data_IF_044143056273
#
_entry.id   IF_044143056273
#
_cell.length_a   1.000
_cell.length_b   1.000
_cell.length_c   1.000
_cell.angle_alpha   90.00
_cell.angle_beta   90.00
_cell.angle_gamma   90.00
#
_symmetry.space_group_name_H-M   'P 1'
#
loop_
_entity.id
_entity.type
_entity.pdbx_description
1 polymer ?
#
# COMPACT_ATOMS: atom_id res chain seq x y z
N UNK A 1 41.22 -32.25 -69.26
CA UNK A 1 40.45 -31.06 -69.26
C UNK A 1 39.17 -31.65 -68.02
N UNK A 2 38.57 -31.38 -67.00
CA UNK A 2 37.51 -31.70 -66.62
C UNK A 2 36.84 -30.49 -66.21
N UNK A 3 35.60 -29.83 -66.45
CA UNK A 3 34.88 -28.70 -66.13
C UNK A 3 34.13 -28.74 -64.44
N UNK A 4 34.87 -27.87 -64.44
CA UNK A 4 34.50 -27.12 -63.09
C UNK A 4 32.94 -27.00 -62.85
N UNK A 5 31.78 -27.75 -62.23
CA UNK A 5 30.93 -27.24 -61.84
C UNK A 5 30.92 -26.33 -60.75
N UNK A 6 30.61 -25.00 -60.41
CA UNK A 6 30.38 -24.31 -59.18
C UNK A 6 28.80 -24.15 -58.45
N UNK A 7 28.50 -24.66 -57.43
CA UNK A 7 27.10 -24.22 -56.86
C UNK A 7 27.60 -23.27 -55.83
N UNK A 8 26.42 -22.31 -56.36
CA UNK A 8 26.17 -21.11 -55.37
C UNK A 8 25.41 -21.17 -53.46
N UNK A 9 26.76 -21.06 -52.92
CA UNK A 9 26.59 -21.01 -51.66
C UNK A 9 25.19 -20.19 -51.47
N UNK A 10 24.36 -20.62 -51.04
CA UNK A 10 23.09 -18.98 -50.32
C UNK A 10 23.20 -19.78 -48.90
N UNK A 11 23.62 -18.30 -48.52
CA UNK A 11 23.52 -17.30 -47.08
C UNK A 11 22.24 -17.42 -46.71
N UNK A 12 21.35 -18.18 -45.93
CA UNK A 12 20.47 -17.47 -45.23
C UNK A 12 20.94 -16.91 -43.79
N UNK A 13 20.29 -15.95 -44.42
CA UNK A 13 20.50 -14.92 -42.76
C UNK A 13 19.03 -15.22 -41.92
N UNK A 14 18.99 -15.83 -41.09
CA UNK A 14 18.41 -16.23 -39.54
C UNK A 14 17.94 -14.72 -39.35
N UNK A 15 16.66 -14.55 -39.57
CA UNK A 15 15.98 -13.07 -38.97
C UNK A 15 15.75 -13.69 -38.05
N UNK A 16 16.51 -13.21 -36.64
CA UNK A 16 15.52 -13.26 -35.24
C UNK A 16 14.68 -12.40 -34.84
N UNK A 17 13.22 -12.98 -35.22
CA UNK A 17 12.12 -12.50 -34.59
C UNK A 17 11.79 -12.59 -32.86
N UNK A 18 11.79 -11.35 -32.60
CA UNK A 18 11.91 -10.98 -30.90
C UNK A 18 10.35 -11.56 -30.91
N UNK A 19 10.36 -12.59 -29.99
CA UNK A 19 8.98 -13.05 -29.72
C UNK A 19 8.19 -12.28 -28.59
N UNK A 20 6.94 -12.18 -28.53
CA UNK A 20 6.53 -11.12 -27.41
C UNK A 20 6.63 -11.92 -26.27
N UNK A 21 7.08 -10.70 -25.20
CA UNK A 21 7.35 -11.32 -23.41
C UNK A 21 6.04 -12.02 -23.31
N UNK A 22 6.13 -13.38 -23.46
CA UNK A 22 5.06 -13.73 -22.66
C UNK A 22 4.89 -14.00 -21.29
N UNK A 23 4.61 -13.47 -20.35
CA UNK A 23 4.00 -13.63 -19.02
C UNK A 23 5.65 -14.69 -18.25
N UNK A 24 6.31 -14.15 -17.87
CA UNK A 24 7.62 -14.41 -17.19
C UNK A 24 6.53 -14.01 -15.19
N UNK A 25 5.84 -15.10 -15.09
CA UNK A 25 6.26 -15.10 -13.88
C UNK A 25 7.16 -15.78 -12.50
N UNK A 26 7.40 -14.81 -11.70
CA UNK A 26 8.14 -15.03 -10.62
C UNK A 26 9.70 -15.71 -11.04
N UNK A 27 10.29 -14.99 -12.47
CA UNK A 27 11.59 -15.19 -12.62
C UNK A 27 12.38 -14.26 -11.43
N UNK A 28 13.43 -14.55 -11.39
CA UNK A 28 14.21 -12.95 -10.59
C UNK A 28 14.86 -12.72 -12.13
N UNK A 29 14.63 -10.53 -11.33
CA UNK A 29 15.10 -9.97 -12.54
C UNK A 29 15.81 -9.16 -11.44
N UNK A 30 16.46 -7.79 -11.66
CA UNK A 30 17.30 -6.83 -11.29
C UNK A 30 16.78 -5.63 -11.33
N UNK A 31 17.00 -4.90 -10.58
CA UNK A 31 17.15 -2.95 -10.51
C UNK A 31 17.16 -2.80 -12.29
N UNK A 32 18.20 -2.77 -13.27
CA UNK A 32 18.02 -2.58 -14.10
C UNK A 32 16.76 -3.04 -15.07
N UNK A 33 16.81 -4.19 -14.96
CA UNK A 33 15.01 -4.49 -15.51
C UNK A 33 13.70 -3.72 -15.07
N UNK A 34 13.57 -3.79 -13.94
CA UNK A 34 12.79 -2.30 -13.16
C UNK A 34 12.56 -1.15 -14.47
N UNK A 35 13.94 -0.95 -14.56
CA UNK A 35 14.13 0.96 -15.09
C UNK A 35 13.92 0.44 -16.34
N UNK A 36 14.01 -0.73 -16.97
CA UNK A 36 13.85 -0.91 -18.62
C UNK A 36 12.15 -1.47 -19.03
N UNK A 37 11.70 -2.02 -18.00
CA UNK A 37 10.20 -2.15 -17.73
C UNK A 37 9.32 -1.11 -18.75
N UNK A 38 8.51 -1.57 -19.80
CA UNK A 38 7.79 -0.94 -20.51
C UNK A 38 6.11 -1.46 -20.43
N UNK A 39 5.59 -1.00 -20.49
CA UNK A 39 3.75 -1.75 -20.83
C UNK A 39 3.44 -1.99 -22.46
N UNK A 40 3.76 -3.35 -22.43
CA UNK A 40 3.53 -3.98 -23.35
C UNK A 40 1.95 -3.91 -24.22
N UNK A 41 0.85 -4.19 -23.15
CA UNK A 41 -0.18 -4.21 -23.86
C UNK A 41 -0.82 -5.42 -22.56
N UNK A 42 -2.42 -5.53 -22.44
CA UNK A 42 -2.71 -6.36 -21.18
C UNK A 42 -2.98 -5.90 -20.05
N UNK A 43 -3.10 -6.69 -18.73
CA UNK A 43 -3.13 -6.54 -17.56
C UNK A 43 -2.09 -6.74 -17.17
N UNK A 44 -1.81 -6.25 -15.58
CA UNK A 44 -0.28 -6.59 -14.87
C UNK A 44 0.01 -8.21 -15.20
N UNK A 45 1.37 -8.74 -15.19
CA UNK A 45 1.50 -10.25 -15.08
C UNK A 45 1.05 -10.73 -14.27
N UNK A 46 0.86 -11.96 -13.79
CA UNK A 46 0.50 -12.45 -12.87
C UNK A 46 1.92 -12.86 -12.05
N UNK A 47 1.72 -12.67 -10.48
CA UNK A 47 2.57 -13.33 -9.90
C UNK A 47 4.00 -11.76 -9.66
N UNK A 48 5.10 -11.96 -9.30
CA UNK A 48 6.15 -10.82 -9.29
C UNK A 48 6.83 -10.85 -10.37
N UNK A 49 7.00 -9.22 -11.16
CA UNK A 49 7.00 -8.81 -11.84
C UNK A 49 7.78 -7.39 -12.04
N UNK A 50 8.75 -7.08 -12.93
CA UNK A 50 9.52 -6.01 -12.87
C UNK A 50 8.31 -5.04 -13.39
N UNK A 51 7.43 -5.16 -14.39
CA UNK A 51 6.73 -4.04 -14.50
C UNK A 51 5.36 -3.62 -13.10
N UNK A 52 5.31 -4.70 -12.66
CA UNK A 52 4.39 -4.77 -11.51
C UNK A 52 5.26 -3.97 -10.33
N UNK A 53 6.60 -3.93 -10.09
CA UNK A 53 7.33 -3.07 -9.16
C UNK A 53 7.03 -1.56 -10.00
N UNK A 54 7.59 -1.53 -11.15
CA UNK A 54 7.65 -0.31 -11.67
C UNK A 54 6.08 0.48 -11.47
N UNK A 55 5.37 0.00 -11.81
CA UNK A 55 3.91 0.50 -11.72
C UNK A 55 3.52 0.95 -10.35
N UNK A 56 3.88 0.37 -8.82
CA UNK A 56 4.06 -0.02 -8.04
C UNK A 56 4.54 1.31 -6.94
N UNK A 57 5.83 1.75 -8.22
CA UNK A 57 6.37 3.03 -8.01
C UNK A 57 6.21 3.74 -8.05
N UNK A 58 5.47 4.02 -9.36
CA UNK A 58 4.94 5.22 -9.78
C UNK A 58 3.75 5.62 -9.18
N UNK A 59 2.81 4.54 -8.88
CA UNK A 59 1.60 4.89 -7.84
C UNK A 59 2.34 5.28 -6.57
N UNK A 60 3.15 5.03 -5.82
CA UNK A 60 3.23 5.27 -4.95
C UNK A 60 3.71 7.02 -4.75
N UNK A 61 4.57 7.25 -5.40
CA UNK A 61 4.71 9.13 -5.94
C UNK A 61 3.93 9.29 -6.31
N UNK A 62 2.19 9.35 -6.69
CA UNK A 62 2.22 10.10 -7.01
C UNK A 62 0.48 10.37 -6.15
N UNK A 63 0.84 9.91 -4.89
CA UNK A 63 -0.05 9.95 -3.92
C UNK A 63 -0.94 9.00 -3.09
N UNK A 64 -0.97 7.89 -4.38
CA UNK A 64 -1.53 6.18 -3.96
C UNK A 64 -0.49 5.56 -3.86
N UNK A 65 -1.23 5.17 -2.68
CA UNK A 65 0.05 4.14 -1.99
C UNK A 65 -0.29 2.80 -2.65
N UNK A 66 0.66 2.12 -2.68
CA UNK A 66 0.31 0.47 -2.91
C UNK A 66 0.50 -0.26 -2.03
N UNK A 67 0.67 0.40 -1.02
CA UNK A 67 1.28 -0.43 0.32
C UNK A 67 2.87 -0.74 0.28
N UNK A 68 2.69 -1.74 0.31
CA UNK A 68 3.88 -2.94 0.27
C UNK A 68 4.44 -2.97 -1.16
N UNK A 69 5.61 -2.24 -1.59
CA UNK A 69 6.13 -2.55 -2.95
C UNK A 69 7.02 -3.97 -2.87
N UNK A 70 6.22 -5.04 -3.57
CA UNK A 70 7.29 -6.34 -3.71
C UNK A 70 6.67 -7.18 -4.96
N UNK A 71 6.51 -6.29 -6.40
CA UNK A 71 6.23 -6.66 -7.50
C UNK A 71 4.86 -7.64 -7.66
N UNK A 72 3.89 -8.10 -6.78
CA UNK A 72 3.50 -8.65 -7.22
C UNK A 72 2.25 -7.85 -7.76
N UNK A 73 1.49 -8.29 -8.36
CA UNK A 73 -0.21 -8.19 -9.13
C UNK A 73 -1.39 -9.09 -8.00
N UNK A 74 -1.70 -8.15 -7.16
CA UNK A 74 -2.30 -8.58 -5.99
C UNK A 74 -3.27 -7.45 -5.71
N UNK A 75 -4.15 -7.65 -4.34
CA UNK A 75 -5.19 -7.14 -4.63
C UNK A 75 -5.08 -5.96 -4.19
N UNK A 76 -3.73 -5.02 -3.35
CA UNK A 76 -3.10 -3.74 -2.76
C UNK A 76 -3.14 -3.18 -4.31
N UNK A 77 -2.12 -4.07 -5.14
CA UNK A 77 -2.11 -3.32 -6.41
C UNK A 77 -3.05 -3.10 -7.50
N UNK A 78 -4.05 -3.71 -7.49
CA UNK A 78 -5.24 -3.83 -8.21
C UNK A 78 -6.33 -2.59 -7.64
N UNK A 79 -5.76 -2.96 -6.51
CA UNK A 79 -7.29 -1.06 -5.24
C UNK A 79 -6.33 -0.06 -5.40
N UNK A 80 -4.87 0.29 -6.04
CA UNK A 80 -4.46 1.23 -6.15
C UNK A 80 -4.37 1.91 -7.63
N UNK A 81 -4.48 1.42 -8.40
CA UNK A 81 -4.79 1.15 -9.91
C UNK A 81 -6.05 1.83 -9.88
N UNK A 82 -7.36 0.80 -9.24
CA UNK A 82 -8.51 1.79 -8.82
C UNK A 82 -8.48 3.13 -8.38
N UNK A 83 -7.72 2.97 -7.29
CA UNK A 83 -8.03 4.62 -7.18
C UNK A 83 -6.99 5.55 -8.05
N UNK A 84 -6.19 5.11 -8.20
CA UNK A 84 -5.15 5.75 -9.65
C UNK A 84 -6.09 6.56 -10.96
N UNK A 85 -7.52 5.52 -11.02
CA UNK A 85 -8.41 5.36 -12.18
C UNK A 85 -9.15 6.41 -11.86
N UNK A 86 -9.61 6.45 -10.41
CA UNK A 86 -10.92 7.22 -10.19
C UNK A 86 -10.29 8.82 -9.89
N UNK A 87 -9.36 8.54 -9.57
CA UNK A 87 -8.23 10.32 -9.37
C UNK A 87 -8.15 10.83 -11.05
N UNK A 88 -8.29 9.71 -12.11
CA UNK A 88 -7.75 10.69 -13.56
C UNK A 88 -9.00 10.75 -14.45
N UNK A 89 -9.90 10.14 -13.82
CA UNK A 89 -11.39 10.25 -14.15
C UNK A 89 -11.30 8.45 -15.42
N UNK A 90 -10.88 8.16 -14.77
CA UNK A 90 -10.81 6.65 -16.01
C UNK A 90 -11.68 5.84 -15.74
N UNK A 91 -11.90 4.35 -16.50
CA UNK A 91 -13.04 3.63 -15.59
C UNK A 91 -12.50 2.95 -14.66
N UNK A 92 -13.33 2.92 -13.61
CA UNK A 92 -12.36 2.12 -12.37
C UNK A 92 -12.73 0.83 -12.58
N UNK A 93 -11.71 -0.01 -13.24
CA UNK A 93 -11.55 -1.62 -13.15
C UNK A 93 -10.36 -2.23 -12.67
N UNK A 94 -9.16 -1.62 -12.20
CA UNK A 94 -8.22 -1.97 -11.54
C UNK A 94 -7.32 -2.24 -12.47
N UNK A 95 -7.21 -2.23 -13.39
CA UNK A 95 -6.87 -3.23 -14.67
C UNK A 95 -5.60 -2.11 -15.31
N UNK A 96 -4.25 -2.88 -15.30
CA UNK A 96 -3.37 -1.87 -16.17
C UNK A 96 -3.82 -1.59 -17.95
N UNK A 97 -3.85 -0.72 -18.53
CA UNK A 97 -4.21 -0.02 -19.45
C UNK A 97 -3.12 0.64 -20.04
N UNK A 98 -3.37 0.84 -21.57
CA UNK A 98 -2.71 2.02 -22.29
C UNK A 98 -2.84 3.48 -21.60
N UNK A 99 -4.11 3.75 -21.10
CA UNK A 99 -4.29 5.12 -20.03
C UNK A 99 -4.03 5.48 -19.07
N UNK A 100 -3.82 4.09 -17.69
CA UNK A 100 -3.13 4.44 -16.67
C UNK A 100 -1.88 3.95 -16.91
N UNK A 101 -1.41 3.51 -18.08
CA UNK A 101 0.06 3.71 -18.30
C UNK A 101 0.56 4.94 -18.13
N UNK A 102 0.11 5.63 -19.49
CA UNK A 102 0.47 6.82 -19.85
C UNK A 102 0.44 7.75 -18.99
N UNK A 103 -0.60 7.86 -18.27
CA UNK A 103 -0.82 9.30 -16.96
C UNK A 103 0.07 8.70 -15.95
N UNK A 104 0.55 7.48 -15.57
CA UNK A 104 1.55 6.96 -14.51
C UNK A 104 2.97 7.52 -15.06
N UNK A 105 3.59 8.00 -16.77
CA UNK A 105 4.66 8.59 -17.12
C UNK A 105 4.73 9.85 -16.62
N UNK A 106 4.01 10.60 -15.61
CA UNK A 106 4.01 12.13 -15.50
C UNK A 106 5.15 12.08 -13.96
N UNK A 107 5.00 10.86 -12.98
CA UNK A 107 5.98 10.00 -11.80
C UNK A 107 7.10 9.46 -12.60
N UNK A 108 7.60 9.27 -13.60
CA UNK A 108 8.43 8.64 -13.95
C UNK A 108 9.77 9.36 -14.30
N UNK A 109 9.49 10.76 -13.88
CA UNK A 109 10.88 11.56 -14.01
C UNK A 109 12.12 10.97 -13.53
N UNK A 110 12.16 10.36 -12.17
CA UNK A 110 13.80 9.65 -11.43
C UNK A 110 13.18 8.74 -12.18
N UNK A 111 14.30 7.65 -11.71
CA UNK A 111 14.92 6.37 -12.02
C UNK A 111 14.08 5.60 -10.72
N UNK A 112 13.22 4.34 -10.98
CA UNK A 112 12.35 3.56 -9.77
C UNK A 112 13.18 2.89 -8.60
N UNK A 113 14.35 2.83 -9.00
CA UNK A 113 15.58 2.26 -7.88
C UNK A 113 16.85 3.16 -8.00
N UNK A 114 17.23 2.99 -6.81
CA UNK A 114 18.38 3.94 -6.18
C UNK A 114 19.45 3.00 -5.71
N UNK A 115 20.49 3.33 -5.39
CA UNK A 115 21.60 2.94 -4.80
C UNK A 115 21.56 3.74 -3.83
N UNK A 116 22.08 2.20 -2.80
CA UNK A 116 21.63 2.62 -0.96
C UNK A 116 23.15 1.53 -0.22
N UNK A 117 23.94 2.81 0.25
CA UNK A 117 24.48 1.92 1.27
C UNK A 117 24.52 1.87 2.20
N UNK A 118 24.32 0.09 2.71
CA UNK A 118 23.80 0.26 4.24
C UNK A 118 24.95 0.97 5.45
N UNK A 119 24.21 2.00 6.28
CA UNK A 119 25.24 2.34 7.16
C UNK A 119 25.37 1.39 8.91
N UNK A 120 25.98 2.08 9.02
CA UNK A 120 25.82 1.44 10.94
C UNK A 120 24.64 1.50 11.63
N UNK A 121 23.82 3.16 10.94
CA UNK A 121 23.15 3.33 12.29
C UNK A 121 21.82 2.36 11.44
N UNK A 122 21.63 1.76 10.41
CA UNK A 122 20.37 0.71 10.07
C UNK A 122 20.98 -0.29 10.41
N UNK A 123 21.41 -1.19 11.38
CA UNK A 123 21.96 -1.99 11.88
C UNK A 123 21.92 -2.05 13.54
N UNK A 124 21.72 -0.28 14.39
CA UNK A 124 21.96 0.04 15.51
C UNK A 124 20.13 -0.53 16.31
N UNK A 125 20.01 -0.62 17.18
CA UNK A 125 19.04 -0.83 18.19
C UNK A 125 17.76 -1.74 17.48
N UNK A 126 18.65 -2.30 16.79
CA UNK A 126 17.80 -3.97 16.35
C UNK A 126 17.31 -4.84 17.67
N UNK A 127 16.13 -5.16 17.64
CA UNK A 127 15.89 -6.63 18.87
C UNK A 127 16.02 -7.43 18.06
N UNK A 128 16.22 -8.79 18.56
CA UNK A 128 16.27 -10.45 18.20
C UNK A 128 15.14 -10.72 17.67
N UNK A 129 13.96 -9.97 18.46
CA UNK A 129 12.68 -10.94 18.00
C UNK A 129 11.57 -9.78 18.84
N UNK A 130 10.27 -9.76 18.57
CA UNK A 130 9.15 -9.43 19.13
C UNK A 130 8.31 -10.75 19.54
N UNK A 131 7.85 -10.59 21.13
CA UNK A 131 7.16 -11.74 21.86
C UNK A 131 5.63 -11.50 21.21
N UNK A 132 4.76 -12.61 20.85
CA UNK A 132 3.67 -12.28 21.29
C UNK A 132 2.97 -11.74 21.86
N UNK A 133 3.57 -12.31 23.48
CA UNK A 133 2.83 -11.93 24.59
C UNK A 133 2.93 -10.26 25.03
N UNK A 134 1.87 -9.62 25.29
CA UNK A 134 1.37 -8.07 26.18
C UNK A 134 2.66 -7.95 27.22
N UNK A 135 2.22 -9.20 28.56
CA UNK A 135 3.31 -9.01 29.08
C UNK A 135 4.52 -9.06 29.17
N UNK A 136 4.86 -10.17 28.38
CA UNK A 136 6.38 -10.12 27.66
C UNK A 136 6.62 -8.73 26.74
N UNK A 137 5.94 -8.23 26.09
CA UNK A 137 6.31 -6.55 24.96
C UNK A 137 6.25 -5.93 26.19
N UNK A 138 5.89 -5.85 27.35
CA UNK A 138 5.55 -4.79 28.24
C UNK A 138 7.33 -4.58 29.15
N UNK A 139 7.66 -5.83 29.06
CA UNK A 139 9.25 -5.60 29.59
C UNK A 139 9.93 -5.54 28.66
N UNK A 140 9.83 -5.00 27.24
CA UNK A 140 11.14 -4.98 26.64
C UNK A 140 11.26 -3.42 26.31
N UNK A 141 12.21 -2.71 26.51
CA UNK A 141 12.97 -1.43 26.21
C UNK A 141 12.10 -0.28 24.83
N UNK A 142 12.23 -0.69 24.06
CA UNK A 142 11.33 -0.45 22.52
C UNK A 142 10.93 -1.72 22.01
N UNK A 143 9.60 -1.76 20.81
CA UNK A 143 9.47 -2.71 19.86
C UNK A 143 10.24 -2.76 18.78
N UNK A 144 11.35 -2.05 18.66
CA UNK A 144 12.32 -1.56 17.38
C UNK A 144 11.91 -2.77 16.52
N UNK A 145 12.94 -2.24 15.33
CA UNK A 145 12.57 -3.14 13.85
C UNK A 145 13.96 -4.40 14.38
N UNK A 146 13.65 -5.80 13.91
CA UNK A 146 14.08 -6.96 14.14
C UNK A 146 15.33 -7.57 13.25
N UNK A 147 15.37 -6.53 12.05
CA UNK A 147 16.42 -6.90 10.98
C UNK A 147 16.91 -5.43 9.88
N UNK A 148 17.81 -4.81 9.28
CA UNK A 148 18.15 -4.43 8.68
C UNK A 148 16.95 -4.49 7.44
N UNK A 149 16.54 -5.20 7.39
CA UNK A 149 15.67 -6.07 6.02
C UNK A 149 13.90 -5.27 6.37
N UNK A 150 13.96 -5.27 7.90
CA UNK A 150 12.58 -4.32 7.93
C UNK A 150 12.82 -2.91 8.25
N UNK A 151 14.23 -2.35 8.67
CA UNK A 151 14.31 -1.12 8.50
C UNK A 151 13.95 -0.05 7.92
N UNK A 152 15.00 -1.00 6.26
CA UNK A 152 14.89 -0.74 5.04
C UNK A 152 13.36 -0.61 4.29
N UNK A 153 12.57 -1.96 4.66
CA UNK A 153 11.85 -1.93 4.36
C UNK A 153 10.51 -0.63 4.34
N UNK A 154 10.53 -0.54 5.87
CA UNK A 154 10.00 0.54 6.10
C UNK A 154 10.18 2.53 5.51
N UNK A 155 11.70 2.26 5.44
CA UNK A 155 12.47 3.36 4.60
C UNK A 155 11.96 3.45 2.98
N UNK A 156 11.96 2.82 1.98
CA UNK A 156 11.94 2.56 0.73
C UNK A 156 10.70 2.19 0.26
N UNK A 157 9.86 1.91 1.36
CA UNK A 157 8.17 1.26 0.98
C UNK A 157 8.10 -0.02 0.55
N UNK A 158 9.06 -1.14 0.95
CA UNK A 158 9.70 -2.09 0.62
C UNK A 158 9.39 -3.31 1.35
N UNK A 159 8.90 -4.55 0.50
CA UNK A 159 8.74 -5.92 1.40
C UNK A 159 9.78 -6.29 1.43
N UNK A 160 10.13 -6.94 3.12
CA UNK A 160 11.54 -6.84 3.67
C UNK A 160 12.66 -8.25 2.47
N UNK A 161 11.00 -9.24 2.11
CA UNK A 161 12.02 -10.39 0.63
C UNK A 161 12.09 -9.75 -0.43
N UNK A 162 11.46 -8.91 -0.81
CA UNK A 162 11.93 -8.26 -1.91
C UNK A 162 13.17 -7.55 -2.21
N UNK A 163 13.45 -6.42 -1.06
CA UNK A 163 14.87 -5.97 -1.29
C UNK A 163 16.12 -7.34 -0.96
N UNK A 164 16.05 -8.29 -0.48
CA UNK A 164 16.64 -9.02 -1.03
C UNK A 164 16.49 -9.84 -2.24
N UNK A 165 15.46 -10.12 -2.56
CA UNK A 165 15.16 -10.56 -4.45
C UNK A 165 15.91 -9.45 -5.11
N UNK A 166 15.69 -8.53 -4.77
CA UNK A 166 16.48 -7.43 -5.79
C UNK A 166 17.97 -7.23 -5.91
N UNK A 167 18.50 -7.73 -4.41
CA UNK A 167 19.90 -7.57 -4.34
C UNK A 167 20.25 -9.30 -4.45
N UNK A 168 20.52 -10.13 -5.34
CA UNK A 168 20.68 -11.84 -5.13
C UNK A 168 22.53 -11.54 -4.59
N UNK A 169 22.72 -12.11 -3.97
CA UNK A 169 24.15 -12.66 -3.18
C UNK A 169 24.95 -11.32 -2.17
N UNK A 170 23.87 -10.61 -2.17
CA UNK A 170 24.52 -9.29 -1.53
C UNK A 170 23.81 -9.45 -0.26
N UNK A 171 24.54 -9.36 1.25
CA UNK A 171 24.42 -9.59 2.71
C UNK A 171 23.87 -8.38 3.15
N UNK A 172 22.69 -8.04 3.94
CA UNK A 172 22.11 -6.68 3.81
C UNK A 172 22.71 -6.19 5.63
N UNK A 173 24.48 -5.83 5.03
CA UNK A 173 25.17 -5.51 6.49
C UNK A 173 25.52 -4.15 6.20
N UNK A 174 26.17 -3.43 7.29
CA UNK A 174 26.88 -1.74 7.13
C UNK A 174 27.99 -1.97 6.30
N UNK A 175 27.57 -1.29 5.02
CA UNK A 175 29.15 -1.05 4.34
C UNK A 175 28.42 -1.53 3.15
N UNK A 176 27.48 -2.71 3.09
CA UNK A 176 27.10 -3.22 1.55
C UNK A 176 26.09 -2.20 1.05
N UNK A 177 26.53 -2.15 -0.61
CA UNK A 177 25.83 -0.83 -1.66
C UNK A 177 24.78 -2.14 -2.18
N UNK A 178 23.52 -1.75 -1.77
CA UNK A 178 22.39 -2.31 -2.91
C UNK A 178 21.37 -1.23 -3.47
N UNK A 179 20.33 -1.77 -4.12
CA UNK A 179 19.68 -1.19 -5.20
C UNK A 179 18.37 -1.37 -3.86
N UNK A 180 17.44 -0.40 -3.67
CA UNK A 180 16.46 -0.42 -3.07
C UNK A 180 15.37 0.30 -4.04
N UNK A 181 13.94 0.70 -3.70
CA UNK A 181 12.95 1.59 -4.21
C UNK A 181 13.45 2.76 -4.31
N UNK A 182 13.25 3.68 -4.96
CA UNK A 182 13.15 5.23 -5.06
C UNK A 182 11.75 6.02 -4.39
N UNK A 183 11.03 6.15 -3.90
CA UNK A 183 9.89 6.00 -3.49
C UNK A 183 9.66 7.47 -3.59
N UNK A 184 8.05 8.12 -3.51
CA UNK A 184 7.63 9.25 -3.64
C UNK A 184 8.17 10.08 -2.47
N UNK A 185 8.11 11.55 -2.88
CA UNK A 185 8.43 12.33 -1.34
C UNK A 185 7.16 12.09 -0.34
N UNK A 186 7.13 12.78 0.46
CA UNK A 186 5.78 12.54 1.38
C UNK A 186 4.93 13.57 0.49
N UNK A 187 3.61 13.29 0.38
CA UNK A 187 3.09 14.24 0.46
C UNK A 187 2.77 15.32 1.34
N UNK A 188 2.45 16.53 0.93
CA UNK A 188 1.98 17.94 2.15
C UNK A 188 0.80 18.42 1.53
N UNK A 189 -0.09 18.51 2.55
CA UNK A 189 -1.04 19.76 2.22
C UNK A 189 -1.57 19.36 3.95
N UNK A 190 -2.85 19.88 3.85
CA UNK A 190 -4.08 19.68 5.04
C UNK A 190 -5.15 19.09 4.65
N UNK A 191 -5.36 18.00 5.10
CA UNK A 191 -6.49 16.90 4.84
C UNK A 191 -7.89 17.24 5.58
N UNK A 192 -9.13 17.71 5.40
CA UNK A 192 -10.42 18.21 5.83
C UNK A 192 -11.12 17.24 5.84
N UNK A 193 -11.24 16.16 4.98
CA UNK A 193 -11.92 14.87 5.48
C UNK A 193 -11.22 13.49 5.14
N UNK A 194 -11.74 13.01 5.87
CA UNK A 194 -11.18 10.92 5.11
C UNK A 194 -12.53 10.66 4.98
N UNK A 195 -12.02 9.66 4.02
CA UNK A 195 -13.03 8.16 3.52
C UNK A 195 -12.24 7.18 3.62
N UNK A 196 -13.20 6.81 4.41
CA UNK A 196 -12.61 5.23 4.92
C UNK A 196 -13.90 4.08 4.02
N UNK A 197 -12.87 3.32 3.28
CA UNK A 197 -13.71 2.32 2.09
C UNK A 197 -13.49 0.94 2.08
N UNK A 198 -14.88 0.20 3.12
CA UNK A 198 -14.58 -1.29 3.27
C UNK A 198 -14.70 -2.00 2.05
N UNK A 199 -15.22 -1.34 1.15
CA UNK A 199 -15.20 -2.43 -0.35
C UNK A 199 -13.76 -2.36 -1.02
N UNK A 200 -13.52 -1.47 -1.19
CA UNK A 200 -11.98 -1.21 -1.79
C UNK A 200 -11.09 -1.38 -0.86
N UNK A 201 -11.00 -1.26 0.33
CA UNK A 201 -10.27 -1.54 1.58
C UNK A 201 -9.12 -0.58 1.82
N UNK A 202 -9.67 0.47 1.14
CA UNK A 202 -8.62 2.06 1.14
C UNK A 202 -9.52 3.18 1.82
N UNK A 203 -8.06 4.05 2.56
CA UNK A 203 -8.56 5.60 3.56
C UNK A 203 -7.77 6.53 2.42
N UNK A 204 -8.51 7.72 1.44
CA UNK A 204 -8.13 8.77 1.14
C UNK A 204 -8.84 9.95 2.03
N UNK A 205 -7.27 10.90 1.91
CA UNK A 205 -7.66 11.85 2.34
C UNK A 205 -7.94 13.13 1.44
N UNK A 206 -8.62 14.25 1.80
CA UNK A 206 -9.14 15.32 0.84
C UNK A 206 -8.88 16.63 1.45
N UNK A 207 -8.91 17.30 0.96
CA UNK A 207 -8.48 19.36 1.09
C UNK A 207 -9.62 19.61 1.23
N UNK A 208 -9.63 20.57 1.62
CA UNK A 208 -11.01 21.74 1.63
C UNK A 208 -12.04 22.03 0.64
N UNK A 209 -11.11 21.64 -0.38
CA UNK A 209 -11.97 22.18 -1.83
C UNK A 209 -12.35 20.27 -2.47
N UNK A 210 -12.18 19.68 -1.71
CA UNK A 210 -12.46 17.87 -2.05
C UNK A 210 -11.61 17.90 -3.12
N UNK A 211 -10.47 18.26 -3.30
CA UNK A 211 -9.56 17.69 -4.11
C UNK A 211 -8.42 16.60 -3.00
N UNK A 212 -8.77 15.12 -3.77
CA UNK A 212 -7.50 14.03 -3.28
C UNK A 212 -6.22 14.37 -3.20
N UNK A 213 -6.24 14.40 -1.95
CA UNK A 213 -3.70 14.43 -1.82
C UNK A 213 -3.56 13.30 -1.59
N UNK A 214 -4.36 12.20 -1.26
CA UNK A 214 -3.91 11.07 -0.37
C UNK A 214 -4.65 9.57 -0.35
N UNK A 215 -4.14 8.40 -0.60
CA UNK A 215 -4.91 7.23 -0.51
C UNK A 215 -4.21 6.38 -0.42
N UNK A 216 -4.51 5.59 0.72
CA UNK A 216 -3.82 4.40 1.28
C UNK A 216 -4.61 3.23 1.24
N UNK A 217 -3.82 1.72 0.98
CA UNK A 217 -4.65 0.39 1.32
C UNK A 217 -4.68 0.41 2.75
N UNK A 218 -5.42 -0.35 3.44
CA UNK A 218 -5.50 -0.50 4.42
C UNK A 218 -6.30 -1.84 5.09
N UNK A 219 -6.07 -2.22 6.11
CA UNK A 219 -6.74 -3.38 7.15
C UNK A 219 -7.90 -2.26 7.54
N UNK A 220 -9.27 -2.89 7.30
CA UNK A 220 -10.50 -2.40 8.03
C UNK A 220 -11.33 -3.18 8.52
N UNK A 221 -11.81 -3.10 10.13
CA UNK A 221 -12.86 -4.30 10.24
C UNK A 221 -13.40 -5.00 9.90
N UNK A 222 -14.01 -6.31 10.10
CA UNK A 222 -14.82 -7.02 8.90
C UNK A 222 -15.67 -7.16 9.63
N UNK A 223 -17.16 -7.83 9.18
CA UNK A 223 -18.63 -7.87 8.91
C UNK A 223 -18.54 -8.61 10.60
N UNK A 224 -17.74 -9.23 11.13
CA UNK A 224 -17.87 -10.08 12.53
C UNK A 224 -17.45 -9.01 13.91
N UNK A 225 -16.41 -8.08 12.86
CA UNK A 225 -15.36 -6.89 14.21
C UNK A 225 -15.77 -5.76 13.65
N UNK A 226 -16.92 -5.36 13.28
CA UNK A 226 -16.96 -4.08 12.49
C UNK A 226 -16.28 -2.36 13.03
N UNK A 227 -15.92 -1.74 11.78
CA UNK A 227 -15.03 -0.85 12.49
C UNK A 227 -16.47 0.33 12.31
N UNK A 228 -16.69 1.51 13.51
CA UNK A 228 -17.91 2.57 13.69
C UNK A 228 -18.47 3.07 12.20
N UNK A 229 -20.01 3.41 12.38
CA UNK A 229 -20.68 3.61 11.59
C UNK A 229 -20.63 5.30 11.38
N UNK A 230 -20.95 5.58 10.23
CA UNK A 230 -20.72 7.87 9.94
C UNK A 230 -19.50 7.96 10.53
N UNK A 231 -20.04 9.07 10.61
CA UNK A 231 -18.76 10.45 10.83
C UNK A 231 -18.33 10.68 11.91
N UNK A 232 -17.34 10.92 12.16
CA UNK A 232 -16.23 11.07 13.19
C UNK A 232 -15.27 12.77 13.00
N UNK A 233 -14.18 12.54 13.74
CA UNK A 233 -13.84 13.41 13.42
C UNK A 233 -12.43 13.17 14.49
N UNK A 234 -11.03 13.76 13.78
CA UNK A 234 -9.75 13.34 14.63
C UNK A 234 -9.51 14.14 15.81
N UNK A 235 -9.77 13.25 16.67
CA UNK A 235 -9.77 13.73 18.29
C UNK A 235 -8.17 13.81 18.99
N UNK A 236 -7.14 12.67 18.81
CA UNK A 236 -5.93 12.63 18.89
C UNK A 236 -4.99 12.52 17.65
N UNK A 237 -3.84 12.74 18.16
CA UNK A 237 -2.72 12.60 17.17
C UNK A 237 -1.56 12.49 18.07
N UNK A 238 -0.83 11.29 18.15
CA UNK A 238 -0.19 10.84 18.86
C UNK A 238 1.51 9.87 17.96
N UNK A 239 2.47 10.27 17.95
CA UNK A 239 3.78 9.68 17.18
C UNK A 239 4.65 8.93 18.20
N UNK A 240 5.18 7.84 17.80
CA UNK A 240 5.74 6.81 18.44
C UNK A 240 5.16 6.89 19.81
N UNK A 241 3.71 6.02 20.10
CA UNK A 241 3.03 6.12 21.08
C UNK A 241 3.36 4.95 22.22
N UNK A 242 3.46 4.56 23.41
CA UNK A 242 3.10 3.93 24.02
C UNK A 242 1.89 3.07 23.70
N UNK A 243 1.50 1.57 23.83
CA UNK A 243 0.10 1.28 24.34
C UNK A 243 -0.04 0.91 25.02
N UNK A 244 -1.19 0.82 25.69
CA UNK A 244 -1.58 0.24 27.13
C UNK A 244 -2.64 -0.66 26.74
N UNK A 245 -2.31 -1.96 26.90
CA UNK A 245 -3.23 -3.15 27.33
C UNK A 245 -4.07 -3.05 28.15
N UNK A 246 -5.53 -3.45 28.17
CA UNK A 246 -6.28 -3.39 29.77
C UNK A 246 -6.85 -4.46 29.09
N UNK A 247 -7.04 -5.88 29.75
CA UNK A 247 -7.50 -6.96 29.41
C UNK A 247 -9.44 -6.78 29.41
N UNK A 248 -9.80 -6.27 30.46
CA UNK A 248 -10.87 -5.01 30.40
C UNK A 248 -11.89 -4.60 29.43
N UNK A 249 -10.80 -3.97 28.38
CA UNK A 249 -11.15 -3.24 27.50
C UNK A 249 -10.50 -3.72 25.73
N UNK A 250 -9.63 -4.90 26.07
CA UNK A 250 -9.27 -5.31 25.01
C UNK A 250 -9.44 -6.40 24.82
N UNK A 251 -8.85 -7.84 25.65
CA UNK A 251 -9.21 -8.89 25.48
C UNK A 251 -8.29 -9.80 26.73
N UNK A 252 -8.81 -10.54 27.41
CA UNK A 252 -7.57 -11.51 27.86
C UNK A 252 -6.60 -12.60 27.48
N UNK A 253 -5.26 -12.26 27.44
CA UNK A 253 -4.40 -13.05 26.56
C UNK A 253 -3.77 -13.94 27.85
N UNK A 254 -4.27 -15.19 27.81
CA UNK A 254 -3.78 -15.73 29.22
C UNK A 254 -4.53 -15.39 30.34
N UNK A 255 -3.64 -15.96 31.60
CA UNK A 255 -4.38 -15.18 33.06
C UNK A 255 -4.28 -14.06 33.25
N UNK A 256 -3.49 -13.41 32.00
CA UNK A 256 -3.07 -12.07 32.68
C UNK A 256 -4.69 -11.04 32.92
N UNK A 257 -4.56 -10.58 34.33
CA UNK A 257 -6.01 -9.38 34.56
C UNK A 257 -5.69 -8.33 35.00
N UNK A 258 -4.50 -7.65 34.49
CA UNK A 258 -4.29 -6.43 35.17
C UNK A 258 -3.55 -5.83 33.14
N UNK A 259 -3.94 -4.39 33.51
CA UNK A 259 -3.15 -3.34 32.37
C UNK A 259 -2.18 -3.77 32.48
N UNK A 260 -1.32 -3.31 31.31
CA UNK A 260 0.11 -3.40 30.93
C UNK A 260 0.58 -2.43 30.04
N UNK A 261 1.41 -1.65 30.20
CA UNK A 261 2.21 -0.30 28.98
C UNK A 261 3.43 -1.10 28.76
N UNK A 262 2.95 -1.24 26.95
CA UNK A 262 3.69 -1.72 26.14
C UNK A 262 4.89 -0.59 25.67
N UNK A 263 5.94 -0.82 25.85
CA UNK A 263 6.92 -0.02 25.24
C UNK A 263 6.29 1.04 23.66
N UNK A 264 7.21 1.71 23.01
CA UNK A 264 6.83 2.51 21.62
C UNK A 264 8.15 1.35 20.39
N UNK A 265 7.08 1.28 19.28
CA UNK A 265 8.59 1.33 18.44
C UNK A 265 7.42 0.78 17.32
N UNK A 266 8.02 0.67 15.56
CA UNK A 266 7.39 0.27 14.38
C UNK A 266 6.73 -0.90 14.82
N UNK A 267 7.30 -2.29 15.31
CA UNK A 267 6.54 -3.48 15.89
C UNK A 267 5.66 -3.12 16.62
N UNK A 268 5.00 -2.26 17.43
CA UNK A 268 4.09 -1.94 18.41
C UNK A 268 2.50 -2.27 18.18
N UNK A 269 1.63 -2.80 18.62
CA UNK A 269 0.61 -3.13 18.12
C UNK A 269 -0.35 -1.82 17.27
N UNK A 270 0.10 -0.97 17.46
CA UNK A 270 -0.61 0.47 16.86
C UNK A 270 0.49 1.08 16.18
N UNK A 271 1.36 0.63 15.52
CA UNK A 271 2.62 0.81 14.60
C UNK A 271 3.74 1.91 15.22
N UNK A 272 4.26 3.18 14.59
CA UNK A 272 4.89 4.37 14.67
C UNK A 272 3.75 5.02 15.06
N UNK A 273 1.96 5.11 14.99
CA UNK A 273 1.39 6.44 14.99
C UNK A 273 0.40 5.81 15.44
N UNK A 274 -0.58 6.64 16.06
CA UNK A 274 -2.44 6.62 16.53
C UNK A 274 -2.53 7.77 15.90
N UNK A 275 -3.44 7.86 15.60
CA UNK A 275 -4.81 8.74 15.32
C UNK A 275 -5.92 8.65 15.74
N UNK A 276 -6.07 9.18 16.81
CA UNK A 276 -7.59 8.46 17.57
C UNK A 276 -9.06 9.48 17.14
N UNK A 277 -10.20 8.88 16.80
CA UNK A 277 -11.20 9.48 16.44
C UNK A 277 -12.24 9.64 17.90
N UNK A 278 -13.00 10.90 17.76
CA UNK A 278 -13.89 10.89 18.54
C UNK A 278 -14.86 9.92 18.86
N UNK A 279 -14.81 8.50 18.42
CA UNK A 279 -15.23 7.45 18.90
C UNK A 279 -14.11 6.75 19.94
N UNK A 280 -14.44 6.84 21.26
CA UNK A 280 -13.54 6.59 22.28
C UNK A 280 -12.70 5.37 21.03
N UNK A 281 -12.01 4.83 21.69
CA UNK A 281 -10.82 3.75 21.17
C UNK A 281 -11.04 3.22 19.89
N UNK A 282 -11.40 4.02 19.00
CA UNK A 282 -11.07 3.55 17.60
C UNK A 282 -9.88 4.77 16.79
N UNK A 283 -9.10 4.39 15.86
CA UNK A 283 -8.17 5.26 15.78
C UNK A 283 -7.96 4.72 14.24
N UNK A 284 -7.37 5.21 13.27
CA UNK A 284 -6.66 5.05 12.46
C UNK A 284 -4.59 4.60 12.54
N UNK A 285 -4.13 4.18 12.21
CA UNK A 285 -2.79 3.61 13.04
C UNK A 285 -2.16 2.93 12.13
N UNK A 286 -0.35 2.64 12.32
CA UNK A 286 0.65 1.87 12.22
C UNK A 286 0.31 0.62 11.99
N UNK A 287 1.16 -0.62 11.18
CA UNK A 287 1.13 -1.64 11.57
C UNK A 287 2.40 -2.08 11.37
N UNK A 288 2.92 -3.23 12.86
CA UNK A 288 3.88 -4.13 12.66
C UNK A 288 3.88 -5.05 11.28
N UNK A 289 2.81 -5.34 10.65
CA UNK A 289 2.85 -6.15 9.16
C UNK A 289 2.36 -5.61 8.28
N UNK A 290 3.25 -4.70 7.35
CA UNK A 290 2.70 -4.12 6.70
C UNK A 290 2.37 -5.13 5.00
N UNK A 291 2.84 -6.18 5.11
CA UNK A 291 2.68 -6.97 3.68
C UNK A 291 1.21 -7.96 4.15
N UNK A 292 0.68 -7.86 5.83
CA UNK A 292 -0.18 -8.37 5.54
C UNK A 292 -2.01 -7.40 5.50
N UNK A 293 -1.73 -6.26 4.93
CA UNK A 293 -3.01 -5.51 5.36
C UNK A 293 -4.36 -5.88 4.18
N UNK A 294 -4.33 -6.80 3.43
CA UNK A 294 -5.39 -7.25 2.88
C UNK A 294 -5.40 -8.93 3.38
N UNK A 295 -4.70 -9.43 4.42
CA UNK A 295 -4.64 -10.90 4.52
C UNK A 295 -5.35 -10.76 5.88
N UNK A 296 -4.90 -9.77 7.04
CA UNK A 296 -5.67 -9.56 7.87
C UNK A 296 -7.12 -9.07 8.06
N UNK A 297 -7.68 -9.20 9.45
CA UNK A 297 -8.84 -8.21 9.90
C UNK A 297 -8.20 -7.94 11.08
N UNK A 298 -8.78 -6.52 11.08
CA UNK A 298 -8.83 -5.53 12.33
C UNK A 298 -10.25 -5.89 13.55
N UNK A 299 -9.91 -5.40 14.86
CA UNK A 299 -11.28 -5.53 15.56
C UNK A 299 -11.88 -4.16 15.37
N UNK A 300 -11.95 -3.33 14.07
CA UNK A 300 -12.47 -2.47 14.29
C UNK A 300 -11.73 -1.17 13.89
N UNK A 301 -10.90 -0.89 14.70
CA UNK A 301 -9.47 -0.20 13.96
C UNK A 301 -9.00 -0.06 12.45
N UNK A 302 -8.83 1.32 11.65
CA UNK A 302 -7.95 0.92 10.38
C UNK A 302 -6.37 1.07 10.67
N UNK A 303 -5.84 0.20 9.96
CA UNK A 303 -4.68 -0.10 9.82
C UNK A 303 -3.76 0.15 8.97
N UNK A 304 -2.96 0.86 8.73
CA UNK A 304 -1.89 1.49 7.47
C UNK A 304 -0.71 1.00 7.48
N UNK A 305 -0.06 0.86 6.83
CA UNK A 305 1.56 0.84 7.03
C UNK A 305 2.35 2.13 7.88
N UNK A 306 3.52 2.00 8.88
CA UNK A 306 3.87 2.89 9.21
C UNK A 306 3.87 4.01 8.55
N UNK A 307 4.57 3.88 7.49
CA UNK A 307 5.20 5.14 6.48
C UNK A 307 3.62 6.12 6.38
N UNK A 308 2.77 5.42 5.87
CA UNK A 308 1.58 5.91 5.32
C UNK A 308 0.79 6.43 6.42
N UNK A 309 0.84 5.53 7.81
CA UNK A 309 0.30 6.64 8.70
C UNK A 309 1.10 7.87 9.67
N UNK A 310 2.36 7.57 9.44
CA UNK A 310 2.80 8.65 9.51
C UNK A 310 2.61 10.33 8.60
N UNK A 311 2.76 9.61 7.58
CA UNK A 311 2.45 10.39 6.90
C UNK A 311 1.19 11.53 6.51
N UNK A 312 -0.16 10.75 7.09
CA UNK A 312 -1.93 10.89 7.40
C UNK A 312 -1.69 11.78 8.43
N UNK A 313 -0.80 11.45 9.67
CA UNK A 313 -0.70 12.19 10.76
C UNK A 313 -0.14 13.69 10.89
N UNK A 314 1.09 13.75 10.18
CA UNK A 314 1.13 15.20 9.49
C UNK A 314 0.45 16.08 8.70
N UNK A 315 -0.49 15.23 7.80
CA UNK A 315 -1.39 16.20 7.50
C UNK A 315 -3.14 16.59 7.72
N UNK A 316 -3.20 15.49 8.96
CA UNK A 316 -4.36 15.69 9.89
C UNK A 316 -4.59 16.63 10.85
N UNK A 317 -5.56 17.29 11.51
CA UNK A 317 -5.57 17.91 12.49
C UNK A 317 -6.92 18.13 13.67
N UNK A 318 -6.78 17.76 14.62
CA UNK A 318 -7.64 17.50 15.80
C UNK A 318 -8.46 18.37 16.04
N UNK A 319 -9.68 18.02 15.89
CA UNK A 319 -11.45 18.75 15.52
C UNK A 319 -11.56 19.58 14.32
N UNK A 320 -10.43 19.40 13.07
CA UNK A 320 -10.35 20.14 11.79
C UNK A 320 -10.38 19.26 10.83
N UNK A 321 -10.14 17.57 11.16
CA UNK A 321 -10.41 16.87 9.71
C UNK A 321 -11.52 16.14 10.40
N UNK A 322 -12.43 15.69 9.28
CA UNK A 322 -13.77 14.97 9.35
C UNK A 322 -13.03 13.10 9.02
N UNK A 323 -13.31 12.28 9.57
CA UNK A 323 -13.35 10.81 9.18
C UNK A 323 -15.01 10.36 9.04
N UNK A 324 -14.82 10.02 7.94
CA UNK A 324 -16.60 9.23 7.30
C UNK A 324 -16.08 7.91 7.12
N UNK A 325 -16.51 6.76 7.70
CA UNK A 325 -16.75 5.25 7.12
C UNK A 325 -17.84 5.34 6.34
N UNK A 326 -17.72 4.81 5.50
CA UNK A 326 -18.27 4.84 4.20
C UNK A 326 -19.37 3.51 4.58
N UNK A 327 -20.50 3.30 4.32
CA UNK A 327 -21.30 2.29 4.54
C UNK A 327 -20.86 1.24 2.91
N UNK A 328 -21.10 -0.13 3.95
CA UNK A 328 -20.90 -1.38 2.65
C UNK A 328 -21.62 -1.37 1.56
N UNK A 329 -20.98 -1.70 0.34
CA UNK A 329 -21.36 -1.16 -0.77
C UNK A 329 -21.56 0.30 -1.29
N UNK A 330 -20.96 0.90 -0.66
CA UNK A 330 -20.61 2.80 -1.13
C UNK A 330 -18.95 2.66 -0.73
N UNK A 331 -18.91 2.89 -2.67
CA UNK A 331 -17.34 3.19 -2.47
C UNK A 331 -16.60 4.64 -2.49
N UNK A 332 -15.87 5.37 -2.06
CA UNK A 332 -14.89 7.12 -2.53
C UNK A 332 -15.94 6.94 -3.44
N UNK A 333 -15.79 6.73 -4.98
CA UNK A 333 -15.89 6.81 -5.88
C UNK A 333 -17.77 7.31 -6.00
N UNK A 334 -18.56 6.78 -5.21
CA UNK A 334 -19.73 6.63 -4.88
C UNK A 334 -20.28 8.46 -4.09
N UNK A 335 -19.43 7.79 -2.78
CA UNK A 335 -19.31 9.15 -2.18
C UNK A 335 -18.86 10.59 -2.44
N UNK A 336 -17.64 10.74 -3.19
CA UNK A 336 -17.21 11.61 -4.27
C UNK A 336 -18.36 12.10 -5.85
N UNK A 337 -19.43 11.32 -6.06
CA UNK A 337 -19.63 11.74 -7.03
C UNK A 337 -18.83 11.45 -8.55
N UNK A 338 -18.41 10.83 -8.48
CA UNK A 338 -16.91 10.55 -9.55
C UNK A 338 -17.00 9.24 -10.16
N UNK A 339 -18.63 9.64 -11.29
CA UNK A 339 -18.69 8.53 -12.23
C UNK A 339 -17.31 7.93 -12.64
N UNK A 340 -17.45 7.01 -12.64
CA UNK A 340 -16.50 5.92 -14.05
C UNK A 340 -16.78 6.17 -15.35
N UNK A 341 -15.69 6.67 -15.92
CA UNK A 341 -16.15 7.13 -17.86
C UNK A 341 -16.24 5.71 -17.84
N UNK A 342 -17.50 5.74 -19.07
CA UNK A 342 -17.97 4.21 -19.94
C UNK A 342 -16.89 3.83 -20.13
N UNK A 343 -16.51 2.53 -19.91
CA UNK A 343 -15.45 1.43 -20.15
C UNK A 343 -15.61 1.78 -21.59
N UNK A 344 -14.35 2.06 -22.51
CA UNK A 344 -14.09 2.17 -23.78
C UNK A 344 -14.31 1.12 -24.50
N UNK A 345 -14.62 1.03 -25.60
CA UNK A 345 -14.36 0.25 -26.62
C UNK A 345 -12.59 -0.12 -26.56
N UNK A 346 -12.27 -1.36 -26.40
CA UNK A 346 -10.61 -1.72 -26.85
C UNK A 346 -10.29 -1.60 -27.87
N UNK A 347 -10.85 -0.01 -29.22
CA UNK A 347 -9.84 0.12 -30.00
C UNK A 347 -8.61 0.35 -29.77
N UNK A 348 -7.28 -0.41 -30.31
CA UNK A 348 -5.71 -0.27 -30.19
C UNK A 348 -5.45 1.20 -30.50
N UNK A 349 -4.91 1.74 -29.41
CA UNK A 349 -4.29 3.55 -30.15
C UNK A 349 -3.64 2.92 -31.55
N UNK A 350 -4.35 3.76 -32.63
CA UNK A 350 -3.33 3.58 -33.76
C UNK A 350 -2.42 4.17 -33.28
N UNK A 351 -1.08 3.26 -33.25
CA UNK A 351 0.41 3.94 -33.93
C UNK A 351 0.55 4.77 -34.71
N UNK A 352 0.73 6.06 -34.74
CA UNK A 352 1.14 7.03 -35.48
C UNK A 352 1.95 5.89 -36.73
N UNK A 353 1.68 5.87 -37.68
CA UNK A 353 2.28 5.39 -38.88
C UNK A 353 3.43 6.70 -39.34
N UNK A 354 5.03 5.99 -39.26
CA UNK A 354 5.67 7.30 -39.57
C UNK A 354 5.49 7.70 -40.85
N UNK A 355 5.19 8.17 -41.24
CA UNK A 355 4.70 9.46 -42.34
C UNK A 355 5.63 10.24 -41.84
N UNK A 356 6.86 10.60 -42.63
CA UNK A 356 7.84 11.53 -42.34
C UNK A 356 6.80 12.58 -43.56
N UNK A 357 6.62 13.83 -43.41
CA UNK A 357 6.39 14.99 -44.02
C UNK A 357 8.00 16.04 -43.85
N UNK A 358 7.83 16.64 -45.11
CA UNK A 358 8.69 17.09 -44.98
C UNK A 358 8.91 18.61 -44.52
N UNK A 359 9.77 19.27 -44.58
CA UNK A 359 10.37 20.80 -44.08
C UNK A 359 9.12 21.70 -44.52
N UNK A 360 9.06 22.39 -43.30
CA UNK A 360 8.91 23.84 -43.45
C UNK A 360 9.07 24.47 -41.87
N UNK A 361 9.90 25.29 -42.12
CA UNK A 361 9.93 26.25 -40.97
C UNK A 361 8.91 27.84 -40.82
N UNK A 362 8.47 27.99 -39.89
CA UNK A 362 8.32 28.95 -39.80
C UNK A 362 9.25 30.04 -38.22
N UNK A 363 9.58 30.83 -38.25
CA UNK A 363 10.33 31.77 -37.15
C UNK A 363 8.99 32.09 -35.80
N UNK A 364 9.94 32.40 -35.17
CA UNK A 364 9.53 33.02 -33.74
C UNK A 364 8.52 34.18 -33.18
N UNK A 365 7.49 33.94 -32.59
CA UNK A 365 7.60 34.90 -30.96
C UNK A 365 6.44 34.56 -29.81
N UNK A 366 6.92 34.61 -29.25
CA UNK A 366 5.63 35.10 -27.52
C UNK A 366 5.68 33.94 -26.65
N UNK A 367 6.02 34.84 -25.21
CA UNK A 367 6.65 33.79 -24.09
C UNK A 367 5.67 33.18 -23.09
N UNK A 368 6.19 32.21 -22.41
CA UNK A 368 5.34 31.14 -21.27
C UNK A 368 5.40 32.38 -19.75
N UNK A 369 4.42 32.06 -19.23
CA UNK A 369 4.48 32.43 -17.94
C UNK A 369 5.52 31.91 -16.83
N UNK A 370 5.92 32.47 -16.06
CA UNK A 370 6.97 31.78 -15.04
C UNK A 370 6.63 30.38 -14.46
N UNK A 371 7.30 29.32 -14.51
CA UNK A 371 7.67 29.02 -13.71
C UNK A 371 8.32 28.79 -12.31
N UNK A 372 7.36 28.96 -11.31
CA UNK A 372 7.45 28.58 -9.84
C UNK A 372 8.59 27.66 -9.66
N UNK A 373 9.99 27.92 -9.37
CA UNK A 373 11.11 26.98 -9.31
C UNK A 373 10.72 26.33 -7.49
N UNK A 374 10.03 25.59 -7.20
CA UNK A 374 9.99 25.11 -5.46
C UNK A 374 11.51 24.30 -5.56
N UNK A 375 12.24 25.08 -4.88
CA UNK A 375 13.55 24.68 -4.66
C UNK A 375 13.24 23.18 -3.49
N UNK A 376 13.58 21.86 -3.84
CA UNK A 376 13.98 20.67 -3.16
C UNK A 376 15.07 20.70 -2.82
N UNK A 377 15.23 20.91 -1.40
CA UNK A 377 16.73 20.79 -0.70
C UNK A 377 16.08 20.43 0.68
N UNK A 378 16.98 19.49 1.44
CA UNK A 378 16.62 18.73 2.62
C UNK A 378 16.29 17.30 2.50
N UNK A 379 16.75 16.27 3.15
CA UNK A 379 15.82 14.61 3.51
C UNK A 379 15.80 15.17 4.79
N UNK A 380 14.58 15.01 4.97
CA UNK A 380 14.41 14.75 6.39
C UNK A 380 15.13 13.33 7.42
N UNK A 381 15.75 13.74 7.50
CA UNK A 381 16.37 13.23 8.18
C UNK A 381 15.84 12.94 9.98
N UNK A 382 14.78 12.01 9.93
CA UNK A 382 14.32 11.03 10.80
C UNK A 382 14.81 10.40 11.68
N UNK A 383 15.30 10.27 13.06
CA UNK A 383 15.32 9.37 13.98
C UNK A 383 14.00 9.22 14.50
N UNK A 384 13.69 7.52 14.65
CA UNK A 384 12.16 7.15 15.30
C UNK A 384 12.43 7.60 16.55
N UNK A 385 13.94 7.21 17.37
CA UNK A 385 14.09 7.27 18.45
C UNK A 385 14.47 8.71 19.26
N UNK A 386 14.52 9.74 18.06
CA UNK A 386 14.69 11.30 18.89
C UNK A 386 13.49 11.63 19.26
N UNK A 387 11.88 11.23 18.78
CA UNK A 387 11.00 11.99 19.22
C UNK A 387 10.72 11.70 20.79
N UNK A 388 10.78 12.88 21.92
CA UNK A 388 10.04 12.64 22.94
C UNK A 388 8.30 12.39 23.12
N UNK A 389 7.86 11.34 23.69
CA UNK A 389 6.28 11.23 23.72
C UNK A 389 5.78 12.06 24.63
N UNK A 390 4.90 12.99 23.67
CA UNK A 390 3.79 13.59 24.01
C UNK A 390 2.69 13.33 25.07
N UNK A 391 2.25 13.79 26.26
CA UNK A 391 1.51 13.02 26.99
C UNK A 391 0.55 12.82 26.29
N UNK A 392 0.62 11.64 25.91
CA UNK A 392 -0.94 11.27 25.17
C UNK A 392 -2.10 10.42 26.18
N UNK A 393 -3.03 10.68 26.23
CA UNK A 393 -4.54 9.95 26.84
C UNK A 393 -3.88 8.28 26.48
N UNK A 394 -4.02 7.40 27.32
CA UNK A 394 -3.39 5.67 27.47
C UNK A 394 -4.36 5.49 25.76
N UNK A 395 -3.30 5.22 25.02
CA UNK A 395 -3.80 4.36 23.57
C UNK A 395 -4.07 3.08 23.82
N UNK A 396 -5.53 2.34 23.13
CA UNK A 396 -6.03 0.89 23.44
C UNK A 396 -6.83 0.75 22.12
N UNK A 397 -6.91 -0.19 21.46
CA UNK A 397 -7.64 -0.80 20.19
C UNK A 397 -8.38 -1.25 21.12
N UNK A 398 -9.82 -1.40 21.34
CA UNK A 398 -10.78 -1.80 21.64
C UNK A 398 -10.91 -3.33 20.67
N UNK A 399 -10.94 -3.96 21.39
CA UNK A 399 -11.46 -5.59 20.44
C UNK A 399 -12.33 -6.28 21.36
N UNK A 400 -13.35 -5.58 22.54
CA UNK A 400 -14.30 -6.29 23.17
C UNK A 400 -15.46 -5.78 22.59
N UNK A 401 -16.22 -7.27 22.39
CA UNK A 401 -17.77 -6.93 21.39
C UNK A 401 -18.73 -6.35 21.92
N UNK A 402 -18.49 -5.59 23.40
CA UNK A 402 -19.25 -5.18 24.04
C UNK A 402 -20.35 -3.79 23.48
N UNK A 403 -18.86 -3.23 23.40
CA UNK A 403 -19.15 -1.74 22.97
C UNK A 403 -19.74 -1.48 21.38
N UNK A 404 -19.26 -2.71 20.10
CA UNK A 404 -19.73 -2.31 19.10
C UNK A 404 -20.93 -2.61 19.19
N UNK A 405 -21.49 -3.28 19.96
CA UNK A 405 -23.34 -4.01 19.54
C UNK A 405 -24.06 -2.63 20.05
N UNK A 406 -24.15 -2.15 20.81
CA UNK A 406 -25.12 -1.33 21.47
C UNK A 406 -25.51 0.05 20.07
N UNK A 407 -25.24 0.32 19.17
CA UNK A 407 -25.41 0.97 17.83
C UNK A 407 -25.45 0.42 16.61
N UNK A 408 -25.46 -1.53 16.36
CA UNK A 408 -25.76 -2.13 15.34
C UNK A 408 -27.31 -1.88 15.10
N UNK A 409 -27.99 -1.66 13.77
CA UNK A 409 -29.19 -2.12 13.29
C UNK A 409 -29.23 -3.61 13.67
N UNK A 410 -30.33 -3.84 14.66
CA UNK A 410 -30.22 -5.33 15.24
C UNK A 410 -30.76 -6.77 13.49
N UNK A 411 -29.66 -7.30 13.78
CA UNK A 411 -29.67 -8.56 12.32
C UNK A 411 -31.15 -9.24 12.68
N UNK A 412 -31.36 -9.64 11.02
CA UNK A 412 -32.95 -10.14 10.82
C UNK A 412 -32.28 -11.87 12.21
N UNK A 413 -33.56 -12.06 13.44
CA UNK A 413 -33.80 -13.36 13.85
C UNK A 413 -33.70 -14.68 13.21
N UNK A 414 -33.45 -14.82 11.41
CA UNK A 414 -33.60 -15.63 10.73
C UNK A 414 -31.98 -16.06 10.01
N UNK A 415 -31.55 -15.47 10.45
CA UNK A 415 -30.19 -15.57 9.46
C UNK A 415 -29.10 -16.25 10.29
N UNK A 416 -28.63 -17.36 10.29
CA UNK A 416 -27.60 -17.99 10.32
C UNK A 416 -26.44 -17.41 10.46
N UNK A 417 -25.59 -16.93 11.30
CA UNK A 417 -24.38 -16.01 10.92
C UNK A 417 -23.37 -16.92 10.47
N UNK A 418 -23.32 -18.46 10.85
CA UNK A 418 -22.04 -19.63 9.90
C UNK A 418 -22.34 -20.06 8.67
N UNK A 419 -23.68 -19.67 8.36
CA UNK A 419 -24.10 -19.93 6.98
C UNK A 419 -23.45 -19.44 5.82
N UNK A 420 -23.37 -18.43 6.22
CA UNK A 420 -22.95 -17.01 4.85
C UNK A 420 -21.77 -16.97 5.15
N UNK A 421 -20.88 -17.06 5.97
CA UNK A 421 -19.07 -17.59 6.03
C UNK A 421 -18.43 -18.17 5.10
N UNK A 422 -19.65 -19.66 5.19
CA UNK A 422 -18.69 -21.20 4.37
C UNK A 422 -19.35 -20.91 2.99
N UNK A 423 -20.34 -19.82 2.16
CA UNK A 423 -21.11 -20.88 0.94
C UNK A 423 -19.71 -20.18 0.01
N UNK A 424 -18.49 -19.65 -0.02
CA UNK A 424 -18.17 -19.29 -0.87
C UNK A 424 -16.44 -20.02 -1.03
N UNK A 425 -16.73 -21.24 -0.54
CA UNK A 425 -15.13 -22.10 0.12
C UNK A 425 -14.93 -23.27 0.04
N UNK A 426 -16.28 -24.58 -0.29
CA UNK A 426 -15.70 -25.63 -0.44
C UNK A 426 -15.97 -26.03 -1.95
N UNK A 427 -15.46 -27.07 -2.71
CA UNK A 427 -15.94 -27.65 -4.02
C UNK A 427 -17.10 -28.57 -3.83
N UNK A 428 -18.28 -28.13 -4.81
CA UNK A 428 -19.82 -28.77 -5.11
C UNK A 428 -19.54 -30.54 -4.61
N UNK A 429 -19.71 -31.27 -3.63
CA UNK A 429 -20.01 -31.92 -3.27
C UNK A 429 -20.05 -33.03 -1.66
N UNK A 430 -19.18 -31.66 -0.74
CA UNK A 430 -19.07 -31.69 0.46
C UNK A 430 -20.35 -31.77 1.40
N UNK A 431 -20.86 -32.96 1.90
CA UNK A 431 -21.86 -32.82 2.82
C UNK A 431 -21.73 -32.93 4.53
N UNK A 432 -22.18 -31.73 5.41
CA UNK A 432 -22.18 -31.97 6.44
C UNK A 432 -22.87 -32.79 7.20
N UNK A 433 -22.61 -33.67 8.04
CA UNK A 433 -23.63 -34.29 9.10
C UNK A 433 -24.17 -33.34 10.06
N UNK A 434 -25.29 -33.90 10.53
CA UNK A 434 -26.02 -33.27 11.61
C UNK A 434 -24.94 -33.62 12.61
N UNK A 435 -25.21 -32.38 13.18
CA UNK A 435 -24.09 -32.30 14.86
C UNK A 435 -24.24 -33.39 16.28
N UNK A 436 -25.87 -33.81 15.85
CA UNK A 436 -25.93 -34.92 16.87
C UNK A 436 -25.58 -36.11 16.37
N UNK A 437 -24.99 -36.21 15.94
CA UNK A 437 -23.54 -37.98 15.32
C UNK A 437 -22.30 -37.74 15.34
N UNK A 438 -21.48 -36.72 16.46
CA UNK A 438 -20.69 -36.81 16.40
C UNK A 438 -19.95 -37.31 18.27
N UNK A 439 -18.45 -37.97 18.24
CA UNK A 439 -18.94 -38.72 19.74
C UNK A 439 -18.08 -37.45 20.73
#
# INVERSE_FOLDING_TARGET
MPRLARFPLVLMLASVTALPVAAQTNRQFLAADVEAATYGGGDLPSGRSALTTKVQVLLDRSGISPGVIDGFKGGMSQSAIMAFERRSGLPIDGAMDPHVWNLLQSFAAQPATQDYTITPEDAQGLVDSIPADYAEKAQMKTLAHTSVAERLGERFHMDEKFIAFLNPGVDLIPGATIKVINPGSQMRGTVARILVDVNTRRVAGFDANGQLLVDFPATIGSSATPSPSGNHHVATIALNPNYTYDPRKNFQQGDNDKPLVVPPGPNGPVGTVWIGLSKPSYGIHGTPTPSQLFQNQSMGCVRLTNWDAEELAHMVRIDGTTVEFLPAGVTIADATGVAPAPAAPAEPLAVPDTAVPDTAVPDATTPAPPVATATADQPLDYDPLAATPQPVEPVFENTSEEEADALAPQPDPQADPLTDALTGALPDGFVVPPADVQP
#
